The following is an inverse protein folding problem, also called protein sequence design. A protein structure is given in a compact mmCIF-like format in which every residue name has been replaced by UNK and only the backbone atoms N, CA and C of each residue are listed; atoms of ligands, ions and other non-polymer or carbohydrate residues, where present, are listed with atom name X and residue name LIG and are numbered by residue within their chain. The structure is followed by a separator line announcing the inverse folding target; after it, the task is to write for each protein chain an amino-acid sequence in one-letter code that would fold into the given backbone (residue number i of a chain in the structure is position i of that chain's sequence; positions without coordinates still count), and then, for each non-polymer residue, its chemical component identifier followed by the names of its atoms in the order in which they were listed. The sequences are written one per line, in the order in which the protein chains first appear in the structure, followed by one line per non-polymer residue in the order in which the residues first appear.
data_IF_973879658804
#
_entry.id   IF_973879658804
#
_cell.length_a   1.000
_cell.length_b   1.000
_cell.length_c   1.000
_cell.angle_alpha   90.00
_cell.angle_beta   90.00
_cell.angle_gamma   90.00
#
_symmetry.space_group_name_H-M   'P 1'
#
loop_
_entity.id
_entity.type
_entity.pdbx_description
1 polymer ?
#
# COMPACT_ATOMS: atom_id res chain seq x y z
N UNK A 1 -4.97 11.68 7.26
CA UNK A 1 -5.08 10.24 7.69
C UNK A 1 -5.28 9.63 6.03
N UNK A 2 -4.69 8.41 5.33
CA UNK A 2 -4.88 8.34 3.93
C UNK A 2 -5.10 6.53 4.04
N UNK A 3 -4.38 5.91 5.13
CA UNK A 3 -3.96 4.27 4.81
C UNK A 3 -4.47 4.41 7.09
N UNK A 4 -4.81 3.31 7.27
CA UNK A 4 -4.99 2.91 8.50
C UNK A 4 -4.76 1.69 9.01
N UNK A 5 -4.35 0.53 9.93
CA UNK A 5 -3.67 -0.23 10.01
C UNK A 5 -3.98 -0.30 11.97
N UNK A 6 -4.04 -1.94 11.89
CA UNK A 6 -4.35 -1.92 13.47
C UNK A 6 -2.75 -2.78 13.52
N UNK A 7 -1.70 -2.35 14.72
CA UNK A 7 -1.14 -3.25 15.43
C UNK A 7 -1.26 -4.52 15.89
N UNK A 8 -0.54 -5.30 16.25
CA UNK A 8 -0.56 -6.59 16.87
C UNK A 8 -1.13 -6.58 18.34
N UNK A 9 -1.24 -5.44 18.66
CA UNK A 9 -1.88 -5.59 20.25
C UNK A 9 -3.05 -4.70 19.88
N UNK A 10 -3.48 -3.78 18.94
CA UNK A 10 -4.95 -3.97 18.32
C UNK A 10 -5.12 -2.06 18.74
N UNK A 11 -3.97 -1.15 18.29
CA UNK A 11 -3.79 0.02 18.24
C UNK A 11 -3.80 0.28 17.32
N UNK A 12 -4.62 1.48 16.96
CA UNK A 12 -5.01 1.74 15.47
C UNK A 12 -3.84 2.75 15.08
N UNK A 13 -3.13 2.62 13.92
CA UNK A 13 -2.02 3.34 12.73
C UNK A 13 -2.33 4.04 12.12
N UNK A 14 -1.99 5.06 11.81
CA UNK A 14 -2.14 5.84 10.49
C UNK A 14 -0.97 6.55 9.63
N UNK A 15 -1.12 6.32 8.33
CA UNK A 15 -0.14 7.58 7.52
C UNK A 15 -0.90 8.59 7.55
N UNK A 16 0.15 9.96 7.65
CA UNK A 16 -0.35 11.29 7.42
C UNK A 16 0.69 11.81 6.59
N UNK A 17 0.02 11.76 5.37
CA UNK A 17 0.69 11.87 3.96
C UNK A 17 1.27 13.24 4.04
N UNK A 18 0.42 14.29 4.30
CA UNK A 18 0.59 15.79 4.28
C UNK A 18 1.54 16.29 5.15
N UNK A 19 1.91 15.93 6.57
CA UNK A 19 2.77 16.01 7.32
C UNK A 19 4.11 14.87 7.23
N UNK A 20 3.57 13.97 6.36
CA UNK A 20 5.39 12.91 6.43
C UNK A 20 5.47 12.32 7.66
N UNK A 21 4.18 12.18 8.02
CA UNK A 21 4.22 11.14 9.58
C UNK A 21 3.47 9.99 9.60
N UNK A 22 4.02 8.97 10.74
CA UNK A 22 3.26 7.53 10.92
C UNK A 22 2.97 7.88 12.53
N UNK A 23 1.67 8.30 12.56
CA UNK A 23 0.82 8.33 13.89
C UNK A 23 -0.04 6.64 14.53
N UNK A 24 0.38 6.41 16.24
CA UNK A 24 -0.66 5.89 16.73
C UNK A 24 -1.57 6.34 17.21
N UNK A 25 -2.72 5.91 17.69
CA UNK A 25 -3.97 6.23 18.29
C UNK A 25 -4.56 4.91 19.28
N UNK A 26 -3.54 5.31 20.63
CA UNK A 26 -3.76 3.58 21.57
C UNK A 26 -4.95 4.33 22.24
N UNK A 27 -6.04 3.55 22.80
CA UNK A 27 -6.98 3.45 23.74
C UNK A 27 -7.10 2.35 24.65
N UNK A 28 -7.12 3.36 25.80
CA UNK A 28 -7.40 2.51 26.99
C UNK A 28 -8.89 1.45 27.25
N UNK A 29 -9.79 2.15 26.49
CA UNK A 29 -11.34 1.90 26.42
C UNK A 29 -11.51 1.08 25.17
N UNK A 30 -11.68 -0.31 24.89
CA UNK A 30 -12.15 -0.94 23.81
C UNK A 30 -13.25 -0.92 23.40
N UNK A 31 -14.31 -0.11 24.58
CA UNK A 31 -15.60 0.11 24.20
C UNK A 31 -15.93 1.37 23.90
N UNK A 32 -15.37 2.18 23.84
CA UNK A 32 -15.38 3.16 23.50
C UNK A 32 -13.56 3.97 23.13
N UNK A 33 -13.41 3.67 21.76
CA UNK A 33 -12.49 3.88 21.32
C UNK A 33 -11.73 5.28 20.94
N UNK A 34 -11.71 6.24 21.69
CA UNK A 34 -11.17 7.67 21.55
C UNK A 34 -10.02 7.40 22.00
N UNK A 35 -8.70 7.73 20.93
CA UNK A 35 -7.66 7.98 21.32
C UNK A 35 -7.20 8.97 22.33
N UNK A 36 -6.71 8.87 23.54
CA UNK A 36 -6.33 9.75 24.33
C UNK A 36 -5.07 10.94 24.01
N UNK A 37 -4.33 10.09 22.67
CA UNK A 37 -3.12 10.76 23.01
C UNK A 37 -2.68 10.22 21.61
N UNK A 38 -2.03 11.12 20.84
CA UNK A 38 -1.57 10.34 19.69
C UNK A 38 -0.26 10.18 19.89
N UNK A 39 0.71 9.15 19.49
CA UNK A 39 2.14 9.11 19.53
C UNK A 39 2.94 9.43 18.11
N UNK A 40 3.82 9.81 17.70
CA UNK A 40 3.94 10.22 16.77
C UNK A 40 5.68 9.37 16.57
N UNK A 41 5.01 7.77 15.72
CA UNK A 41 6.30 6.39 15.11
C UNK A 41 7.35 7.19 14.50
N UNK A 42 7.25 7.61 13.49
CA UNK A 42 7.63 8.36 12.15
C UNK A 42 7.52 9.08 11.67
N UNK A 43 8.84 10.64 11.61
CA UNK A 43 8.60 11.94 10.97
C UNK A 43 9.43 12.21 9.68
N UNK A 44 8.96 13.14 8.53
CA UNK A 44 9.98 13.21 7.85
C UNK A 44 10.33 12.35 6.33
N UNK A 45 8.99 11.67 6.38
CA UNK A 45 8.79 10.16 5.40
C UNK A 45 8.50 11.20 4.32
N UNK A 46 8.36 11.03 2.82
CA UNK A 46 8.30 11.34 1.71
C UNK A 46 6.20 10.67 1.42
N UNK A 47 5.83 11.89 2.02
CA UNK A 47 4.12 11.80 1.31
C UNK A 47 3.90 9.90 1.83
N UNK A 48 4.20 9.44 3.32
CA UNK A 48 3.56 7.88 3.50
C UNK A 48 2.26 7.75 3.11
N UNK A 49 1.68 6.46 2.66
CA UNK A 49 0.45 6.20 2.28
C UNK A 49 0.41 4.77 2.89
N UNK A 50 1.26 3.83 2.00
CA UNK A 50 0.77 1.90 2.60
C UNK A 50 1.29 1.93 3.98
N UNK A 51 0.73 1.09 4.39
CA UNK A 51 1.23 0.30 5.83
C UNK A 51 0.72 -0.81 5.72
N UNK A 52 1.98 -1.69 6.16
CA UNK A 52 1.60 -3.43 6.46
C UNK A 52 2.41 -3.58 7.73
N UNK A 53 1.55 -4.34 8.45
CA UNK A 53 2.16 -5.13 9.53
C UNK A 53 2.79 -6.43 9.35
N UNK A 54 4.09 -6.96 9.93
CA UNK A 54 4.71 -8.63 9.86
C UNK A 54 4.82 -8.76 10.75
N UNK A 55 4.53 -9.42 11.65
CA UNK A 55 4.84 -10.24 12.97
C UNK A 55 5.17 -11.33 13.22
N UNK A 56 5.75 -11.93 12.65
CA UNK A 56 6.25 -13.61 13.16
C UNK A 56 7.62 -13.68 13.87
N UNK A 57 8.44 -13.81 13.90
CA UNK A 57 9.38 -14.01 14.58
C UNK A 57 9.95 -12.79 15.63
N UNK A 58 9.52 -11.86 14.50
CA UNK A 58 9.86 -10.36 15.58
C UNK A 58 8.79 -8.91 14.61
N UNK A 59 8.57 -8.02 15.19
CA UNK A 59 7.36 -7.35 14.62
C UNK A 59 7.96 -6.26 13.55
N UNK A 60 7.53 -6.04 12.55
CA UNK A 60 8.01 -5.22 11.16
C UNK A 60 6.95 -4.24 11.24
N UNK A 61 7.14 -3.47 10.79
CA UNK A 61 6.33 -2.08 9.49
C UNK A 61 6.58 -1.98 8.67
N UNK A 62 6.25 -2.26 7.62
CA UNK A 62 6.29 -1.61 6.01
C UNK A 62 5.65 -0.25 6.05
N UNK A 63 6.49 0.71 5.24
CA UNK A 63 5.57 1.86 4.96
C UNK A 63 6.42 1.78 3.49
N UNK A 64 4.87 2.32 2.58
CA UNK A 64 5.59 2.72 1.78
C UNK A 64 5.35 4.49 1.04
N UNK A 65 6.23 4.76 1.27
CA UNK A 65 6.28 6.36 0.42
C UNK A 65 6.11 6.44 -0.66
N UNK A 66 6.20 7.78 -1.40
CA UNK A 66 5.81 8.19 -2.75
C UNK A 66 6.72 7.57 -3.75
N UNK A 67 8.02 7.53 -3.05
CA UNK A 67 9.63 6.95 -3.57
C UNK A 67 10.20 5.58 -3.55
N UNK A 68 9.89 5.19 -2.60
CA UNK A 68 10.26 3.76 -1.54
C UNK A 68 9.25 3.01 -1.06
N UNK A 69 9.59 2.02 -0.92
CA UNK A 69 9.27 1.07 0.71
C UNK A 69 10.39 1.03 1.36
N UNK A 70 10.09 1.56 2.47
CA UNK A 70 11.04 1.06 3.90
C UNK A 70 10.53 0.15 5.03
N UNK A 71 11.02 -0.81 5.53
CA UNK A 71 11.23 -1.42 6.48
C UNK A 71 11.51 -0.55 8.37
N UNK A 72 10.90 -1.15 9.12
CA UNK A 72 11.54 -0.60 10.30
C UNK A 72 10.91 -2.05 11.37
N UNK A 73 11.36 -1.66 12.07
CA UNK A 73 11.61 -3.24 13.52
C UNK A 73 10.79 -2.45 14.45
N UNK A 74 9.74 -3.00 14.76
CA UNK A 74 8.08 -1.86 15.66
C UNK A 74 8.30 -2.84 17.22
N UNK A 75 8.63 -1.72 17.77
CA UNK A 75 8.07 -2.18 19.12
C UNK A 75 6.60 -2.18 19.24
N UNK A 76 6.06 -3.20 20.18
CA UNK A 76 4.60 -2.70 20.14
C UNK A 76 4.11 -2.77 21.38
N UNK A 77 4.70 -2.67 22.31
CA UNK A 77 4.29 -2.82 23.92
C UNK A 77 4.71 -1.08 24.08
N UNK A 78 5.72 -0.42 23.63
CA UNK A 78 6.03 0.71 23.79
C UNK A 78 5.75 1.93 22.59
N UNK A 79 5.20 1.30 21.67
CA UNK A 79 5.05 2.16 20.65
C UNK A 79 5.95 2.90 19.83
N UNK A 80 6.83 2.03 19.11
CA UNK A 80 8.42 2.27 18.54
C UNK A 80 8.29 1.50 17.73
N UNK A 81 8.81 2.87 16.38
CA UNK A 81 9.45 2.21 15.73
C UNK A 81 11.55 2.68 15.63
N UNK A 82 11.85 1.63 14.96
CA UNK A 82 13.85 1.83 14.66
C UNK A 82 14.18 1.19 13.57
N UNK A 83 15.65 1.12 13.07
CA UNK A 83 15.98 0.78 12.51
C UNK A 83 15.47 0.52 11.19
N UNK A 84 15.10 1.89 10.36
CA UNK A 84 14.71 2.17 9.23
C UNK A 84 15.70 1.72 8.01
N UNK A 85 15.14 0.78 7.06
CA UNK A 85 15.88 0.11 6.27
C UNK A 85 15.20 0.09 5.09
N UNK A 86 15.45 0.89 3.76
CA UNK A 86 15.11 1.24 2.38
C UNK A 86 15.41 -0.10 1.83
N UNK A 87 14.16 -0.72 1.47
CA UNK A 87 14.39 -2.27 0.54
C UNK A 87 13.68 -2.13 -0.44
N UNK A 88 12.43 -1.03 -1.00
CA UNK A 88 12.56 -0.64 -2.42
C UNK A 88 12.61 0.38 -3.16
N UNK A 89 13.22 0.99 -4.59
CA UNK A 89 12.83 1.88 -4.87
C UNK A 89 12.03 2.00 -5.81
N UNK A 90 11.37 3.18 -5.80
CA UNK A 90 10.09 3.02 -6.47
C UNK A 90 10.22 4.16 -7.62
N UNK A 91 9.28 4.81 -8.49
CA UNK A 91 9.63 6.26 -9.45
C UNK A 91 9.06 6.98 -8.99
N UNK A 92 9.42 8.16 -8.97
CA UNK A 92 9.40 9.44 -8.07
C UNK A 92 8.21 10.15 -9.30
N UNK A 93 7.34 11.04 -9.01
CA UNK A 93 6.55 11.98 -9.08
C UNK A 93 5.08 11.25 -9.92
N UNK A 94 4.73 11.78 -10.90
CA UNK A 94 3.17 11.45 -11.80
C UNK A 94 2.10 11.81 -10.97
N UNK A 95 0.72 11.77 -11.76
CA UNK A 95 -0.51 12.20 -11.24
C UNK A 95 -0.44 11.20 -9.88
N UNK A 96 -0.03 9.88 -9.75
CA UNK A 96 -0.78 9.15 -9.17
C UNK A 96 0.37 8.49 -7.91
N UNK A 97 0.56 9.39 -6.96
CA UNK A 97 1.60 9.38 -6.01
C UNK A 97 1.65 8.04 -5.04
N UNK A 98 -0.01 7.83 -4.53
CA UNK A 98 -0.32 6.58 -3.52
C UNK A 98 0.88 5.33 -3.88
N UNK A 99 0.72 4.73 -2.68
CA UNK A 99 1.86 3.42 -2.58
C UNK A 99 1.26 2.53 -2.21
N UNK A 100 0.20 1.33 -2.24
CA UNK A 100 -0.48 0.68 -1.15
C UNK A 100 0.35 -0.41 -1.49
N UNK A 101 0.38 -1.10 0.17
CA UNK A 101 0.63 -1.98 0.70
C UNK A 101 0.42 -3.35 0.79
N UNK A 102 0.23 -5.04 0.72
CA UNK A 102 -0.05 -5.61 1.16
C UNK A 102 0.59 -6.92 0.76
N UNK A 103 0.63 -7.39 2.23
CA UNK A 103 1.56 -8.99 2.47
C UNK A 103 0.37 -10.26 2.41
N UNK A 104 1.06 -10.66 0.90
CA UNK A 104 0.57 -11.87 0.12
C UNK A 104 1.04 -13.13 1.35
N UNK A 105 0.30 -13.99 2.49
CA UNK A 105 1.28 -15.18 2.59
C UNK A 105 1.78 -16.32 1.76
N UNK A 106 2.09 -17.06 1.08
CA UNK A 106 2.72 -18.49 0.06
C UNK A 106 3.46 -19.14 1.07
N UNK A 107 3.32 -20.70 0.19
CA UNK A 107 3.84 -21.62 0.93
C UNK A 107 5.53 -21.31 0.73
N UNK A 108 5.40 -21.07 -0.76
CA UNK A 108 7.03 -20.42 -1.22
C UNK A 108 7.55 -19.41 -0.85
N UNK A 109 6.89 -18.64 0.55
CA UNK A 109 7.79 -17.45 0.91
C UNK A 109 6.61 -16.43 1.11
N UNK A 110 6.36 -15.56 1.60
CA UNK A 110 5.65 -14.58 2.13
C UNK A 110 6.18 -13.70 0.78
N UNK A 111 5.12 -12.78 0.38
CA UNK A 111 5.36 -11.73 -0.87
C UNK A 111 4.87 -10.40 -0.35
N UNK A 112 5.62 -9.19 -0.66
CA UNK A 112 4.99 -8.00 -0.43
C UNK A 112 4.64 -7.22 -1.16
N UNK A 113 3.30 -7.19 -2.07
CA UNK A 113 2.53 -6.77 -2.96
C UNK A 113 2.79 -4.66 -2.93
N UNK A 114 2.81 -4.33 -3.83
CA UNK A 114 3.07 -3.07 -3.85
C UNK A 114 2.00 -2.26 -5.32
N UNK A 115 1.14 -1.72 -4.89
CA UNK A 115 0.20 -0.91 -5.64
C UNK A 115 1.02 0.45 -6.25
N UNK A 116 1.08 0.55 -7.73
CA UNK A 116 1.76 1.93 -8.09
C UNK A 116 0.59 2.09 -9.45
N UNK A 117 0.46 3.53 -9.14
CA UNK A 117 -0.67 4.18 -10.51
C UNK A 117 0.15 4.91 -11.33
N UNK A 118 -0.87 5.18 -12.15
CA UNK A 118 -0.15 5.70 -13.33
C UNK A 118 0.56 7.21 -13.61
N UNK A 119 1.46 6.95 -14.13
CA UNK A 119 2.28 8.95 -14.58
C UNK A 119 1.29 9.96 -14.95
N UNK A 120 0.39 9.54 -15.60
CA UNK A 120 -0.79 10.24 -16.30
C UNK A 120 -2.22 9.93 -16.49
N UNK A 121 -3.11 10.50 -16.62
CA UNK A 121 -4.16 9.98 -17.00
C UNK A 121 -4.95 8.76 -17.43
N UNK A 122 -4.07 8.88 -18.82
CA UNK A 122 -4.04 7.93 -20.14
C UNK A 122 -2.55 7.77 -20.83
N UNK A 123 -1.98 7.34 -20.54
CA UNK A 123 -0.48 7.15 -21.46
C UNK A 123 0.27 5.36 -21.32
N UNK A 124 0.86 5.20 -22.68
CA UNK A 124 1.65 4.39 -22.12
C UNK A 124 2.93 4.34 -21.49
N UNK A 125 3.00 4.08 -20.45
CA UNK A 125 4.45 4.34 -19.40
C UNK A 125 5.35 3.42 -20.06
N UNK A 126 6.31 4.85 -19.18
CA UNK A 126 7.95 4.17 -19.80
C UNK A 126 8.73 3.55 -19.17
N UNK A 127 7.83 3.66 -17.70
CA UNK A 127 8.25 2.92 -16.05
C UNK A 127 7.22 1.52 -16.37
N UNK A 128 8.28 0.43 -16.34
CA UNK A 128 7.77 -0.72 -16.26
C UNK A 128 6.69 -0.87 -14.76
N UNK A 129 7.14 -0.13 -13.85
CA UNK A 129 6.82 -0.43 -12.28
C UNK A 129 5.14 0.16 -11.91
N UNK A 130 4.67 1.17 -12.80
CA UNK A 130 3.61 2.26 -13.02
C UNK A 130 2.69 1.49 -13.41
N UNK A 131 1.26 1.74 -13.47
CA UNK A 131 0.33 1.36 -13.48
C UNK A 131 0.08 -0.25 -13.28
N UNK A 132 0.98 -0.73 -12.17
CA UNK A 132 0.71 -2.30 -11.90
C UNK A 132 0.82 -2.60 -10.37
N UNK A 133 0.69 -3.40 -9.73
CA UNK A 133 0.67 -4.20 -8.94
C UNK A 133 2.23 -4.90 -8.68
N UNK A 134 3.07 -4.13 -7.80
CA UNK A 134 4.64 -4.90 -7.97
C UNK A 134 4.55 -5.92 -7.21
N UNK A 135 5.19 -7.30 -6.70
CA UNK A 135 5.55 -8.02 -5.90
C UNK A 135 7.17 -8.42 -5.71
N UNK A 136 7.66 -8.55 -4.09
CA UNK A 136 8.62 -8.41 -4.31
C UNK A 136 8.72 -9.63 -2.72
N UNK A 137 10.12 -9.77 -2.37
CA UNK A 137 10.28 -10.73 -1.32
C UNK A 137 9.81 -9.75 -0.14
N UNK A 138 10.00 -10.53 1.05
CA UNK A 138 10.00 -9.41 2.05
C UNK A 138 10.86 -8.53 2.45
N UNK A 139 12.20 -8.97 1.92
CA UNK A 139 13.71 -8.16 1.66
C UNK A 139 13.48 -7.08 0.86
N UNK A 140 12.49 -7.39 -0.11
CA UNK A 140 12.40 -5.67 -1.29
C UNK A 140 12.97 -6.93 -2.44
N UNK A 141 13.65 -7.72 -1.90
CA UNK A 141 14.09 -8.36 -3.77
C UNK A 141 13.42 -9.15 -4.59
N UNK A 142 13.73 -9.68 -5.68
CA UNK A 142 12.99 -10.39 -6.34
C UNK A 142 11.34 -9.38 -7.31
N UNK A 143 11.85 -8.33 -7.31
CA UNK A 143 10.73 -7.25 -7.34
C UNK A 143 10.46 -7.38 -8.95
N UNK A 144 9.42 -8.14 -8.95
CA UNK A 144 8.80 -8.06 -10.76
C UNK A 144 6.94 -7.52 -10.51
N UNK A 145 6.50 -7.19 -11.86
CA UNK A 145 5.00 -7.17 -11.70
C UNK A 145 4.49 -8.52 -11.73
N UNK A 146 3.27 -8.04 -10.71
CA UNK A 146 2.69 -9.04 -10.05
C UNK A 146 1.26 -8.85 -11.05
N UNK A 147 0.99 -7.91 -11.24
CA UNK A 147 -0.50 -7.47 -12.23
C UNK A 147 -0.46 -6.22 -12.77
N UNK A 148 -0.27 -6.09 -14.81
CA UNK A 148 0.08 -5.05 -15.02
C UNK A 148 -1.87 -4.40 -15.28
N UNK A 149 -1.93 -3.11 -16.18
CA UNK A 149 -2.81 -2.51 -16.74
C UNK A 149 -4.09 -2.23 -15.79
N UNK A 150 -3.18 -1.68 -14.92
CA UNK A 150 -4.29 -1.05 -13.51
C UNK A 150 -3.59 0.76 -13.36
N UNK A 151 -4.81 1.47 -13.72
CA UNK A 151 -4.12 2.79 -14.32
C UNK A 151 -3.66 3.17 -12.95
N UNK A 152 -4.92 2.89 -11.60
CA UNK A 152 -4.81 3.57 -10.16
C UNK A 152 -5.56 2.63 -9.01
N UNK A 153 -5.12 1.55 -8.48
CA UNK A 153 -5.31 0.97 -8.07
C UNK A 153 -4.74 1.45 -6.44
N UNK A 154 -5.99 1.92 -5.80
CA UNK A 154 -5.46 2.82 -4.69
C UNK A 154 -5.24 1.91 -3.22
N UNK A 155 -6.23 0.81 -2.81
CA UNK A 155 -6.60 0.07 -1.84
C UNK A 155 -6.34 -1.43 -2.72
N UNK A 156 -5.78 -2.19 -1.59
CA UNK A 156 -5.87 -3.86 -1.69
C UNK A 156 -6.48 -4.37 -0.53
N UNK A 157 -7.07 -5.62 -0.85
CA UNK A 157 -7.74 -6.40 0.67
C UNK A 157 -7.46 -7.79 0.47
N UNK A 158 -6.88 -8.97 1.11
CA UNK A 158 -6.81 -10.21 0.80
C UNK A 158 -8.37 -10.58 1.60
N UNK A 159 -9.13 -11.09 1.10
CA UNK A 159 -10.57 -11.51 0.78
C UNK A 159 -9.86 -13.35 2.38
N UNK A 160 -10.23 -13.47 3.08
CA UNK A 160 -9.79 -14.17 3.98
C UNK A 160 -9.97 -15.97 3.97
N UNK A 161 -11.03 -16.13 3.29
CA UNK A 161 -11.42 -17.29 2.99
C UNK A 161 -10.86 -18.33 1.79
N UNK A 162 -11.02 -17.30 0.80
CA UNK A 162 -10.03 -17.83 -0.33
C UNK A 162 -8.89 -17.43 -0.87
N UNK A 163 -8.59 -16.30 0.15
CA UNK A 163 -6.98 -15.57 -0.02
C UNK A 163 -7.29 -15.39 -1.49
N UNK A 164 -7.73 -14.26 -2.30
CA UNK A 164 -8.02 -13.84 -3.70
C UNK A 164 -7.82 -12.12 -2.82
N UNK A 165 -6.94 -11.79 -3.90
CA UNK A 165 -6.80 -10.38 -3.76
C UNK A 165 -7.64 -9.63 -4.06
N UNK A 166 -8.28 -8.58 -3.29
CA UNK A 166 -9.25 -7.82 -4.36
C UNK A 166 -8.34 -6.45 -4.90
N UNK A 167 -8.94 -5.08 -5.48
CA UNK A 167 -8.36 -4.01 -5.46
C UNK A 167 -9.17 -3.28 -6.19
N UNK A 168 -9.05 -1.99 -5.57
CA UNK A 168 -9.92 -0.60 -6.36
C UNK A 168 -8.89 -0.13 -7.57
N UNK A 169 -10.01 0.17 -8.11
CA UNK A 169 -9.43 0.55 -9.52
C UNK A 169 -10.16 2.24 -10.09
N UNK A 170 -9.25 3.00 -9.51
CA UNK A 170 -9.92 5.06 -10.16
C UNK A 170 -9.85 4.78 -11.77
N UNK A 171 -10.80 5.22 -12.61
CA UNK A 171 -11.03 4.51 -13.88
C UNK A 171 -10.42 5.98 -14.34
N UNK A 172 -10.49 6.17 -15.74
CA UNK A 172 -9.75 7.74 -16.39
C UNK A 172 -10.32 8.95 -16.42
N UNK A 173 -10.31 9.95 -15.85
CA UNK A 173 -10.45 11.18 -16.12
C UNK A 173 -11.09 11.85 -17.18
N UNK A 174 -11.74 12.75 -17.05
CA UNK A 174 -12.54 13.68 -18.52
C UNK A 174 -13.21 13.43 -19.58
N UNK A 175 -13.73 11.98 -19.18
CA UNK A 175 -14.91 11.42 -20.02
C UNK A 175 -16.39 11.73 -20.09
N UNK A 176 -16.48 12.53 -18.51
CA UNK A 176 -17.67 12.72 -18.16
C UNK A 176 -18.29 12.02 -16.68
N UNK A 177 -19.48 11.90 -16.31
CA UNK A 177 -19.53 11.85 -15.27
C UNK A 177 -20.12 10.48 -14.94
N UNK A 178 -20.49 9.83 -16.41
CA UNK A 178 -21.01 8.91 -16.45
C UNK A 178 -20.10 7.36 -16.53
N UNK A 179 -18.94 7.74 -17.07
CA UNK A 179 -17.91 7.32 -17.43
C UNK A 179 -16.26 7.27 -17.51
N UNK A 180 -15.40 6.38 -17.31
CA UNK A 180 -15.88 5.06 -17.21
C UNK A 180 -16.37 4.97 -15.76
N UNK A 181 -16.73 3.68 -15.04
CA UNK A 181 -16.64 3.25 -13.65
C UNK A 181 -15.45 3.52 -13.25
N UNK A 182 -15.62 3.34 -11.66
CA UNK A 182 -14.39 2.43 -11.37
C UNK A 182 -14.77 1.45 -11.14
N UNK A 183 -13.54 0.72 -10.83
CA UNK A 183 -13.66 -0.97 -10.68
C UNK A 183 -13.43 -1.61 -9.51
N UNK A 184 -13.97 -2.30 -8.93
CA UNK A 184 -13.38 -4.02 -8.17
C UNK A 184 -12.62 -4.66 -8.60
N UNK A 185 -11.76 -4.95 -8.58
CA UNK A 185 -10.47 -6.11 -9.25
C UNK A 185 -10.60 -7.34 -8.88
N UNK A 186 -10.52 -8.29 -9.12
CA UNK A 186 -10.03 -9.35 -8.47
C UNK A 186 -8.43 -9.50 -9.29
N UNK A 187 -7.25 -9.57 -8.30
CA UNK A 187 -6.39 -9.58 -8.71
C UNK A 187 -5.32 -11.02 -8.41
N UNK A 188 -4.89 -11.06 -10.18
CA UNK A 188 -3.99 -12.62 -10.55
C UNK A 188 -3.08 -12.37 -11.06
N UNK A 189 -1.94 -13.14 -10.39
CA UNK A 189 -0.32 -13.13 -10.55
C UNK A 189 -0.50 -13.02 -12.63
N UNK A 190 0.17 -12.41 -13.35
CA UNK A 190 0.65 -12.08 -14.26
C UNK A 190 -0.53 -11.82 -15.59
N UNK A 191 -1.80 -11.25 -14.75
CA UNK A 191 -2.65 -10.81 -15.56
C UNK A 191 -2.48 -9.13 -16.26
N UNK A 192 -2.97 -8.88 -16.77
CA UNK A 192 -3.17 -7.65 -17.31
C UNK A 192 -4.74 -7.24 -17.87
N UNK A 193 -5.21 -6.19 -16.65
CA UNK A 193 -6.27 -5.30 -16.52
C UNK A 193 -6.53 -4.34 -17.48
N UNK A 194 -5.87 -3.92 -18.83
CA UNK A 194 -6.43 -3.45 -20.09
C UNK A 194 -5.96 -2.11 -20.04
N UNK A 195 -5.73 -1.02 -19.10
CA UNK A 195 -5.28 0.01 -19.21
C UNK A 195 -4.06 0.51 -19.66
N UNK A 196 -3.86 1.20 -20.68
CA UNK A 196 -4.60 2.65 -21.20
C UNK A 196 -5.44 1.94 -22.15
N UNK A 197 -5.68 0.41 -23.22
CA UNK A 197 -6.22 1.01 -24.11
C UNK A 197 -7.36 0.43 -23.72
N UNK A 198 -7.79 -0.42 -22.92
CA UNK A 198 -9.18 -0.60 -22.42
C UNK A 198 -9.46 0.34 -21.19
N UNK A 199 -10.74 0.40 -21.16
CA UNK A 199 -11.63 0.49 -19.40
C UNK A 199 -12.73 0.21 -19.21
N UNK A 200 -13.72 0.01 -18.28
CA UNK A 200 -14.77 -0.51 -17.98
C UNK A 200 -14.68 -2.04 -18.71
N UNK A 201 -16.56 -2.49 -18.43
CA UNK A 201 -16.48 -3.67 -19.33
C UNK A 201 -17.70 -3.43 -20.15
#
# INVERSE_FOLDING_TARGET
PRVLAFDPNGVLVASITSTGEIVALPSDNPDNPVAEKTVILASGLNRPHGLAFYCKDSCKLYVAETDNVSVFDYDADNLKLSNKKKIIDLPEGGQHFTRTLLILASDDGDRLLVALGSDCNVCVESDWRRASILSADMDGKDLKTFASGLRNSVFMALEPQSGKVFATENGRDLLGDDIPPDEINIIEEGKNYGWPICYGN
#
